data_IF_175442447015
#
_entry.id   IF_175442447015
#
_cell.length_a   1.000
_cell.length_b   1.000
_cell.length_c   1.000
_cell.angle_alpha   90.00
_cell.angle_beta   90.00
_cell.angle_gamma   90.00
#
_symmetry.space_group_name_H-M   'P 1'
#
loop_
_entity.id
_entity.type
_entity.pdbx_description
1 polymer ?
#
# COMPACT_ATOMS: atom_id res chain seq x y z
N UNK A 1 50.97 0.11 6.11
CA UNK A 1 50.88 -1.17 6.72
C UNK A 1 48.71 -1.25 6.93
N UNK A 2 48.33 -2.24 5.56
CA UNK A 2 46.70 -2.17 5.21
C UNK A 2 45.66 -2.77 6.69
N UNK A 3 45.12 -1.79 7.72
CA UNK A 3 44.09 -2.21 8.66
C UNK A 3 42.55 -1.49 8.11
N UNK A 4 42.35 -0.53 6.81
CA UNK A 4 41.27 -0.37 6.90
C UNK A 4 40.62 -0.46 5.74
N UNK A 5 39.40 -1.25 5.76
CA UNK A 5 38.56 -2.31 4.45
C UNK A 5 38.40 -3.39 4.51
N UNK A 6 38.10 -3.98 6.07
CA UNK A 6 37.30 -5.65 5.83
C UNK A 6 35.93 -4.96 6.25
N UNK A 7 35.03 -5.10 5.57
CA UNK A 7 33.47 -5.02 5.99
C UNK A 7 33.54 -6.00 7.51
N UNK A 8 33.10 -5.75 8.37
CA UNK A 8 32.54 -6.85 9.16
C UNK A 8 31.57 -7.95 8.81
N UNK A 9 31.78 -9.48 8.09
CA UNK A 9 30.85 -10.43 7.94
C UNK A 9 30.37 -10.38 9.44
N UNK A 10 29.06 -9.28 9.86
CA UNK A 10 28.16 -9.00 10.52
C UNK A 10 27.19 -10.44 9.73
N UNK A 11 27.06 -11.55 9.89
CA UNK A 11 26.07 -12.26 10.22
C UNK A 11 24.73 -11.93 10.83
N UNK A 12 23.94 -10.97 10.34
CA UNK A 12 22.73 -10.66 10.94
C UNK A 12 21.96 -12.27 10.56
N UNK A 13 22.18 -12.75 11.71
CA UNK A 13 21.55 -14.15 11.81
C UNK A 13 19.93 -13.51 11.94
N UNK A 14 18.93 -13.63 10.89
CA UNK A 14 17.78 -12.69 11.38
C UNK A 14 17.16 -13.87 12.23
N UNK A 15 16.89 -13.24 13.06
CA UNK A 15 16.23 -14.26 14.10
C UNK A 15 14.97 -14.60 13.86
N UNK A 16 14.39 -15.96 13.23
CA UNK A 16 13.25 -15.78 12.42
C UNK A 16 12.00 -16.22 13.27
N UNK A 17 12.72 -16.73 14.61
CA UNK A 17 11.65 -17.08 15.57
C UNK A 17 10.57 -15.53 15.69
N UNK A 18 10.89 -14.30 15.47
CA UNK A 18 10.25 -13.09 15.93
C UNK A 18 9.58 -12.88 14.09
N UNK A 19 9.18 -13.37 13.05
CA UNK A 19 9.26 -13.38 11.92
C UNK A 19 7.68 -13.06 12.05
N UNK A 20 6.78 -12.58 11.48
CA UNK A 20 5.43 -13.36 11.59
C UNK A 20 4.48 -13.35 10.20
N UNK A 21 5.34 -14.70 9.78
CA UNK A 21 5.33 -15.03 8.13
C UNK A 21 3.84 -14.81 7.88
N UNK A 22 3.24 -15.46 9.23
CA UNK A 22 1.42 -15.54 8.48
C UNK A 22 0.98 -14.36 7.95
N UNK A 23 1.27 -12.98 8.93
CA UNK A 23 0.58 -11.65 8.31
C UNK A 23 1.37 -11.24 7.05
N UNK A 24 2.70 -11.73 6.82
CA UNK A 24 3.58 -11.18 5.38
C UNK A 24 2.56 -12.09 4.32
N UNK A 25 2.55 -13.51 4.80
CA UNK A 25 1.35 -13.98 3.64
C UNK A 25 0.63 -13.79 2.86
N UNK A 26 -0.43 -13.06 4.09
CA UNK A 26 -1.89 -12.48 4.06
C UNK A 26 -1.72 -11.07 3.30
N UNK A 27 -0.60 -10.03 3.75
CA UNK A 27 -0.34 -8.95 3.11
C UNK A 27 -0.17 -8.99 1.44
N UNK A 28 1.05 -10.44 1.18
CA UNK A 28 1.31 -10.55 -0.15
C UNK A 28 -0.65 -10.76 -1.08
N UNK A 29 -0.29 -12.42 -0.59
CA UNK A 29 -2.08 -12.30 -1.20
C UNK A 29 -3.11 -11.04 -1.23
N UNK A 30 -3.20 -9.73 -0.58
CA UNK A 30 -3.71 -9.04 -0.75
C UNK A 30 -3.47 -7.81 -1.30
N UNK A 31 -2.16 -8.13 -2.14
CA UNK A 31 -1.60 -7.02 -2.66
C UNK A 31 -1.61 -7.78 -4.23
N UNK A 32 -1.42 -8.89 -4.51
CA UNK A 32 -1.84 -9.95 -6.02
C UNK A 32 -3.55 -9.50 -5.95
N UNK A 33 -4.52 -9.79 -5.28
CA UNK A 33 -5.43 -9.15 -5.30
C UNK A 33 -5.93 -7.69 -5.71
N UNK A 34 -5.39 -6.90 -5.41
CA UNK A 34 -5.07 -5.26 -5.47
C UNK A 34 -4.48 -4.68 -6.65
N UNK A 35 -3.58 -5.84 -7.42
CA UNK A 35 -2.89 -5.49 -8.64
C UNK A 35 -3.87 -6.02 -9.63
N UNK A 36 -5.05 -7.24 -9.53
CA UNK A 36 -6.12 -7.36 -10.09
C UNK A 36 -6.94 -6.96 -10.46
N UNK A 37 -7.17 -5.91 -8.84
CA UNK A 37 -9.20 -5.37 -9.11
C UNK A 37 -8.94 -3.48 -9.52
N UNK A 38 -7.61 -3.53 -9.46
CA UNK A 38 -7.26 -1.98 -9.67
C UNK A 38 -7.80 -1.79 -11.07
N UNK A 39 -7.72 -2.42 -11.84
CA UNK A 39 -7.95 -2.24 -13.66
C UNK A 39 -9.74 -2.36 -13.52
N UNK A 40 -10.03 -3.06 -12.75
CA UNK A 40 -11.87 -3.09 -12.29
C UNK A 40 -12.27 -2.33 -12.08
N UNK A 41 -11.93 -1.70 -10.79
CA UNK A 41 -12.96 -1.02 -9.81
C UNK A 41 -12.21 0.81 -9.75
N UNK A 42 -10.91 0.45 -10.22
CA UNK A 42 -10.57 1.88 -10.15
C UNK A 42 -9.39 1.94 -8.95
N UNK A 43 -8.05 2.89 -9.00
CA UNK A 43 -7.28 3.13 -7.97
C UNK A 43 -8.00 4.14 -6.96
N UNK A 44 -8.95 4.39 -6.67
CA UNK A 44 -9.65 4.95 -5.82
C UNK A 44 -9.76 3.90 -4.53
N UNK A 45 -10.98 3.21 -5.25
CA UNK A 45 -11.58 2.05 -4.25
C UNK A 45 -10.58 1.18 -3.77
N UNK A 46 -9.97 0.73 -5.11
CA UNK A 46 -8.84 -0.42 -4.52
C UNK A 46 -7.83 0.07 -3.81
N UNK A 47 -7.09 1.04 -4.04
CA UNK A 47 -6.11 1.62 -2.76
C UNK A 47 -6.42 1.72 -1.52
N UNK A 48 -7.77 2.62 -1.21
CA UNK A 48 -8.60 2.29 -0.28
C UNK A 48 -8.19 1.04 0.87
N UNK A 49 -9.00 -0.15 -0.12
CA UNK A 49 -8.93 -1.26 0.76
C UNK A 49 -8.00 -2.09 0.26
N UNK A 50 -7.37 -2.00 -0.54
CA UNK A 50 -5.86 -2.37 0.12
C UNK A 50 -5.12 -1.80 1.35
N UNK A 51 -5.32 -0.35 1.53
CA UNK A 51 -4.41 0.13 2.83
C UNK A 51 -5.46 -0.41 3.77
N UNK A 52 -6.61 -0.33 3.91
CA UNK A 52 -7.91 -0.54 5.05
C UNK A 52 -7.72 -2.32 5.30
N UNK A 53 -7.20 -2.79 4.20
CA UNK A 53 -6.77 -4.68 4.45
C UNK A 53 -5.75 -4.47 5.02
N UNK A 54 -4.98 -3.86 4.90
CA UNK A 54 -3.29 -4.10 5.35
C UNK A 54 -3.01 -3.52 6.55
N UNK A 55 -3.99 -2.70 7.29
CA UNK A 55 -3.54 -1.86 8.27
C UNK A 55 -4.54 -2.86 9.36
N UNK A 56 -5.03 -3.21 9.28
CA UNK A 56 -6.27 -4.45 9.59
C UNK A 56 -5.22 -5.50 9.72
N UNK A 57 -4.70 -6.33 9.04
CA UNK A 57 -3.35 -7.57 9.13
C UNK A 57 -2.49 -7.23 9.47
N UNK A 58 -2.08 -5.79 10.24
CA UNK A 58 -0.96 -5.37 10.80
C UNK A 58 -1.24 -5.49 12.50
N UNK A 59 -2.55 -5.37 12.86
CA UNK A 59 -3.01 -5.68 13.97
C UNK A 59 -3.23 -4.18 14.16
N UNK A 60 -3.55 -3.15 13.47
CA UNK A 60 -3.65 -1.78 13.75
C UNK A 60 -5.06 -1.72 14.65
N UNK A 61 -5.15 -1.72 15.73
CA UNK A 61 -6.54 -1.60 16.47
C UNK A 61 -7.39 -0.37 16.35
N UNK A 62 -6.55 0.89 16.10
CA UNK A 62 -7.36 1.88 16.13
C UNK A 62 -7.79 2.83 14.38
N UNK A 63 -8.71 2.23 14.82
CA UNK A 63 -10.00 2.18 13.51
C UNK A 63 -10.12 3.43 12.82
N UNK A 64 -10.33 4.93 13.54
CA UNK A 64 -10.03 6.36 13.20
C UNK A 64 -9.05 6.48 12.38
N UNK A 65 -7.51 6.04 12.63
CA UNK A 65 -6.24 6.02 12.15
C UNK A 65 -6.40 5.19 10.62
N UNK A 66 -6.95 4.00 11.22
CA UNK A 66 -7.27 3.28 9.27
C UNK A 66 -7.60 4.02 8.30
N UNK A 67 -9.10 4.50 9.16
CA UNK A 67 -9.70 5.03 7.84
C UNK A 67 -9.31 6.67 7.21
N UNK A 68 -8.86 6.95 8.15
CA UNK A 68 -8.34 8.68 8.02
C UNK A 68 -6.94 8.35 7.17
N UNK A 69 -5.90 7.22 7.49
CA UNK A 69 -5.12 6.86 6.04
C UNK A 69 -5.26 6.27 5.03
N UNK A 70 -6.28 5.70 4.95
CA UNK A 70 -6.80 5.11 3.88
C UNK A 70 -7.63 6.26 2.37
N UNK A 71 -8.84 6.88 3.64
CA UNK A 71 -9.38 7.51 2.42
C UNK A 71 -9.14 8.65 1.85
N UNK A 72 -8.80 9.96 2.74
CA UNK A 72 -8.30 10.87 2.60
C UNK A 72 -6.88 11.01 2.09
N UNK A 73 -6.04 10.22 2.55
CA UNK A 73 -4.49 9.81 1.68
C UNK A 73 -4.63 9.50 0.32
N UNK A 74 -5.78 8.76 0.47
CA UNK A 74 -5.47 7.97 -1.38
C UNK A 74 -6.42 8.87 -2.10
N UNK A 75 -7.43 9.83 -1.72
CA UNK A 75 -8.11 11.18 -2.29
C UNK A 75 -7.06 11.86 -2.77
N UNK A 76 -6.44 12.47 -1.72
CA UNK A 76 -5.23 13.61 -1.88
C UNK A 76 -4.04 13.31 -3.02
N UNK A 77 -3.13 11.90 -2.74
CA UNK A 77 -3.07 11.46 -4.09
C UNK A 77 -3.20 11.00 -5.43
N UNK A 78 -4.41 11.28 -5.59
CA UNK A 78 -5.46 10.57 -6.53
C UNK A 78 -5.47 12.33 -6.98
N UNK A 79 -5.86 13.26 -6.56
CA UNK A 79 -5.87 14.95 -6.50
C UNK A 79 -4.72 15.66 -7.28
N UNK A 80 -3.33 15.10 -6.30
CA UNK A 80 -2.19 15.60 -7.17
C UNK A 80 -1.89 14.42 -8.58
N UNK A 81 -2.22 13.33 -8.72
CA UNK A 81 -1.88 12.32 -9.73
C UNK A 81 -2.83 13.26 -11.29
N UNK A 82 -4.24 12.89 -10.81
CA UNK A 82 -5.39 13.33 -11.76
C UNK A 82 -4.94 15.21 -12.14
N UNK A 83 -4.56 16.10 -11.16
CA UNK A 83 -4.73 17.55 -10.88
C UNK A 83 -3.60 18.14 -11.07
N UNK A 84 -2.35 17.38 -10.99
CA UNK A 84 -1.09 17.72 -10.85
C UNK A 84 -0.46 17.08 -12.43
N UNK A 85 -0.65 16.10 -12.73
CA UNK A 85 0.26 15.54 -13.83
C UNK A 85 -0.98 15.30 -14.94
N UNK A 86 -2.01 15.03 -14.64
CA UNK A 86 -3.01 14.78 -16.39
C UNK A 86 -3.10 13.59 -16.82
N UNK A 87 -2.56 12.62 -16.22
CA UNK A 87 -2.41 11.09 -16.20
C UNK A 87 -4.02 10.87 -15.73
N UNK A 88 -4.58 10.17 -16.63
CA UNK A 88 -5.57 9.61 -16.46
C UNK A 88 -5.21 7.90 -15.39
N UNK A 89 -5.17 7.53 -14.55
CA UNK A 89 -5.63 6.36 -13.67
C UNK A 89 -7.33 6.39 -14.37
N UNK A 90 -7.62 5.16 -15.04
CA UNK A 90 -8.84 5.01 -15.40
C UNK A 90 -9.46 4.72 -13.81
N UNK A 91 -10.65 5.21 -13.12
CA UNK A 91 -11.47 5.05 -11.67
C UNK A 91 -12.91 5.28 -12.85
N UNK A 92 -13.12 3.39 -13.50
CA UNK A 92 -14.55 3.44 -13.24
C UNK A 92 -15.68 4.08 -12.58
N UNK A 93 -15.22 4.15 -11.44
CA UNK A 93 -16.36 4.35 -10.55
C UNK A 93 -16.43 6.38 -10.27
N UNK A 94 -15.39 6.62 -10.48
CA UNK A 94 -15.29 8.26 -10.59
C UNK A 94 -15.64 8.96 -11.50
N UNK A 95 -15.48 8.31 -12.63
CA UNK A 95 -16.22 8.71 -13.63
C UNK A 95 -17.17 8.57 -13.82
N UNK A 96 -17.77 7.37 -13.40
CA UNK A 96 -19.56 7.00 -13.19
C UNK A 96 -20.30 8.14 -12.36
N UNK A 97 -19.75 8.74 -11.55
CA UNK A 97 -19.86 9.48 -10.86
C UNK A 97 -19.74 11.36 -11.44
N UNK A 98 -19.11 11.25 -12.28
CA UNK A 98 -18.94 12.32 -12.93
C UNK A 98 -17.71 13.54 -12.17
N UNK A 99 -17.25 12.86 -11.05
CA UNK A 99 -16.13 13.91 -10.56
C UNK A 99 -15.00 14.69 -11.59
N UNK A 100 -15.04 13.48 -12.99
CA UNK A 100 -13.60 13.48 -13.49
C UNK A 100 -14.59 12.98 -15.14
N UNK A 101 -14.21 14.06 -16.29
CA UNK A 101 -14.54 13.99 -17.10
C UNK A 101 -13.86 12.92 -18.53
#
# INVERSE_FOLDING_TARGET
GLKIALPETINEEVDQKFLNYKNTLYLVVVMIVYGLTIRLVGFFLTTSLFLLSSYYLLGERRWTLMFMLSFPFVAIFMFLIHGLLDIYLTDPLLKALGVIG
#
